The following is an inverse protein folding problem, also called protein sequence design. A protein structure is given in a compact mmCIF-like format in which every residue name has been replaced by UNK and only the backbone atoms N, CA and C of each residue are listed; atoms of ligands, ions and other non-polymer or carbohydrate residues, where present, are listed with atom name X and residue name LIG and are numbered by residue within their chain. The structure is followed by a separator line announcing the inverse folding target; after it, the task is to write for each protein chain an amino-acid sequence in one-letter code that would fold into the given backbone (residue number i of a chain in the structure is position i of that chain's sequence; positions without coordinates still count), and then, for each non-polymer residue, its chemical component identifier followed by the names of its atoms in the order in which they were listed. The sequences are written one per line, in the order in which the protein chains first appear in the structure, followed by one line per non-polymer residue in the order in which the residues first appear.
data_IF_115893589558
#
_entry.id   IF_115893589558
#
_cell.length_a   1.000
_cell.length_b   1.000
_cell.length_c   1.000
_cell.angle_alpha   90.00
_cell.angle_beta   90.00
_cell.angle_gamma   90.00
#
_symmetry.space_group_name_H-M   'P 1'
#
loop_
_entity.id
_entity.type
_entity.pdbx_description
1 polymer ?
#
# COMPACT_ATOMS: atom_id res chain seq x y z
N UNK A 1 36.69 -47.57 -2.75
CA UNK A 1 35.58 -47.31 -2.71
C UNK A 1 35.65 -47.21 -0.93
N UNK A 2 35.04 -46.29 -0.50
CA UNK A 2 34.35 -45.28 -0.26
C UNK A 2 34.67 -43.90 0.12
N UNK A 3 34.71 -42.67 -0.24
CA UNK A 3 35.07 -41.49 0.47
C UNK A 3 34.33 -41.49 1.54
N UNK A 4 34.91 -40.69 2.32
CA UNK A 4 34.33 -39.69 3.16
C UNK A 4 34.55 -37.76 3.66
N UNK A 5 33.88 -37.33 2.88
CA UNK A 5 33.50 -36.02 2.79
C UNK A 5 32.33 -35.31 3.96
N UNK A 6 33.33 -35.67 5.09
CA UNK A 6 32.27 -34.27 6.50
C UNK A 6 32.73 -32.68 5.70
N UNK A 7 31.42 -32.15 5.55
CA UNK A 7 31.25 -30.09 5.67
C UNK A 7 30.93 -29.47 7.00
N UNK A 8 32.32 -29.60 7.46
CA UNK A 8 31.87 -28.61 8.68
C UNK A 8 31.17 -27.31 8.03
N UNK A 9 30.19 -27.04 8.95
CA UNK A 9 29.15 -25.59 8.84
C UNK A 9 29.49 -24.81 9.50
N UNK A 10 30.07 -23.55 9.08
CA UNK A 10 31.01 -22.60 9.67
C UNK A 10 29.99 -21.68 10.03
N UNK A 11 29.62 -21.02 10.92
CA UNK A 11 28.69 -20.61 11.47
C UNK A 11 29.76 -18.92 11.12
N UNK A 12 28.68 -18.25 10.09
CA UNK A 12 29.19 -16.58 10.07
C UNK A 12 28.12 -15.91 11.08
N UNK A 13 28.37 -15.58 11.97
CA UNK A 13 27.37 -14.17 12.75
C UNK A 13 28.32 -13.54 12.57
N UNK A 14 27.25 -12.26 12.15
CA UNK A 14 27.20 -10.56 12.73
C UNK A 14 28.52 -10.13 11.43
N UNK A 15 27.58 -9.11 10.46
CA UNK A 15 27.91 -7.98 10.54
C UNK A 15 26.77 -7.37 9.68
N UNK A 16 25.89 -7.01 9.91
CA UNK A 16 24.82 -5.73 8.46
C UNK A 16 23.80 -5.75 9.54
N UNK A 17 23.86 -4.76 10.96
CA UNK A 17 22.58 -3.78 11.52
C UNK A 17 23.10 -2.76 12.03
N UNK A 18 23.55 -1.85 11.71
CA UNK A 18 23.74 -0.02 12.01
C UNK A 18 23.76 0.58 10.58
N UNK A 19 22.85 0.89 10.12
CA UNK A 19 22.62 1.99 9.10
C UNK A 19 21.45 2.25 9.05
N UNK A 20 20.54 2.90 10.22
CA UNK A 20 18.88 3.92 9.81
C UNK A 20 19.09 4.52 11.40
N UNK A 21 19.97 5.48 11.59
CA UNK A 21 19.11 7.07 12.21
C UNK A 21 20.58 7.80 11.95
N UNK A 22 20.52 8.45 11.81
CA UNK A 22 21.39 9.90 11.04
C UNK A 22 22.02 9.98 10.38
N UNK A 23 22.32 11.42 9.16
CA UNK A 23 22.43 12.59 9.63
C UNK A 23 21.44 13.19 8.37
N UNK A 24 20.52 14.01 8.54
CA UNK A 24 20.42 15.10 8.01
C UNK A 24 20.91 16.56 8.21
N UNK A 25 22.00 17.24 7.58
CA UNK A 25 22.92 18.59 7.49
C UNK A 25 22.46 19.57 6.30
N UNK A 26 21.86 20.81 6.56
CA UNK A 26 21.13 21.64 5.45
C UNK A 26 21.93 21.52 4.09
N UNK A 27 21.78 21.28 2.94
CA UNK A 27 22.00 21.90 2.06
C UNK A 27 21.96 23.53 1.58
N UNK A 28 22.81 23.82 1.33
CA UNK A 28 23.07 25.72 1.07
C UNK A 28 22.28 25.68 -1.01
N UNK A 29 21.79 26.85 -0.52
CA UNK A 29 21.24 27.74 -0.97
C UNK A 29 22.47 28.00 -2.60
N UNK A 30 21.89 27.45 -4.12
CA UNK A 30 22.88 27.78 -5.04
C UNK A 30 21.71 28.44 -6.17
N UNK A 31 22.04 29.78 -6.31
CA UNK A 31 21.32 30.69 -6.98
C UNK A 31 22.11 30.63 -8.53
N UNK A 32 21.72 30.22 -9.15
CA UNK A 32 22.18 30.16 -10.46
C UNK A 32 21.05 31.40 -11.09
N UNK A 33 21.53 32.99 -11.19
CA UNK A 33 21.25 33.63 -12.46
C UNK A 33 21.33 33.59 -13.69
N UNK A 34 20.11 33.24 -14.12
CA UNK A 34 19.85 33.39 -15.83
C UNK A 34 19.69 34.82 -16.46
N UNK A 35 20.70 35.43 -16.69
CA UNK A 35 20.31 37.09 -17.74
C UNK A 35 20.08 36.43 -19.17
N UNK A 36 18.59 36.08 -19.46
CA UNK A 36 18.07 36.27 -21.18
C UNK A 36 18.13 37.47 -21.45
N UNK A 37 18.99 37.69 -22.77
CA UNK A 37 18.63 38.85 -23.69
C UNK A 37 17.11 38.06 -24.49
N UNK A 38 16.48 39.53 -24.44
CA UNK A 38 15.47 39.48 -25.13
C UNK A 38 15.30 40.16 -26.74
N UNK A 39 14.97 39.39 -27.51
CA UNK A 39 15.08 39.70 -29.06
C UNK A 39 13.35 40.65 -29.20
N UNK A 40 13.21 41.85 -29.65
CA UNK A 40 12.36 42.49 -30.20
C UNK A 40 11.42 41.84 -31.33
N UNK A 41 10.41 41.54 -31.31
CA UNK A 41 9.18 41.38 -32.04
C UNK A 41 8.11 40.40 -31.81
N UNK A 42 6.95 40.88 -31.16
CA UNK A 42 5.86 39.86 -31.03
C UNK A 42 5.05 39.57 -32.37
N UNK A 43 4.11 38.71 -32.10
CA UNK A 43 2.74 39.15 -32.19
C UNK A 43 1.25 38.62 -31.87
N UNK A 44 0.58 39.48 -31.37
CA UNK A 44 -1.01 39.66 -30.87
C UNK A 44 -1.17 38.25 -29.63
N UNK A 45 -1.41 39.48 -28.97
CA UNK A 45 -1.91 38.96 -27.45
C UNK A 45 -3.11 37.66 -27.24
N UNK A 46 -2.46 36.55 -27.15
CA UNK A 46 -3.74 36.14 -26.43
C UNK A 46 -4.51 36.52 -25.03
N UNK A 47 -5.32 36.49 -24.96
CA UNK A 47 -6.36 37.19 -23.68
C UNK A 47 -5.16 35.82 -22.43
N UNK A 48 -4.04 36.13 -21.92
CA UNK A 48 -3.90 35.42 -20.29
C UNK A 48 -5.25 35.17 -19.67
N UNK A 49 -5.91 34.29 -19.89
CA UNK A 49 -7.13 33.79 -18.87
C UNK A 49 -6.03 33.32 -17.24
N UNK A 50 -6.14 34.12 -16.33
CA UNK A 50 -4.98 34.12 -15.44
C UNK A 50 -5.29 32.21 -14.54
N UNK A 51 -4.42 31.60 -15.69
CA UNK A 51 -3.97 30.43 -15.13
C UNK A 51 -3.11 30.24 -14.01
N UNK A 52 -4.06 30.92 -12.79
CA UNK A 52 -3.49 30.34 -11.95
C UNK A 52 -4.21 29.53 -11.33
N UNK A 53 -3.04 28.43 -12.03
CA UNK A 53 -3.65 26.68 -11.50
C UNK A 53 -4.16 26.55 -9.56
N UNK A 54 -5.17 26.44 -9.51
CA UNK A 54 -5.90 26.14 -7.56
C UNK A 54 -5.24 25.26 -7.32
N UNK A 55 -4.96 26.33 -6.28
CA UNK A 55 -3.88 25.64 -5.01
C UNK A 55 -4.12 24.74 -4.44
N UNK A 56 -4.40 23.53 -4.51
CA UNK A 56 -4.94 22.10 -4.15
C UNK A 56 -4.39 22.44 -2.59
N UNK A 57 -5.10 22.68 -1.98
CA UNK A 57 -5.05 22.47 -0.48
C UNK A 57 -5.83 21.30 -0.12
N UNK A 58 -5.21 20.34 -0.03
CA UNK A 58 -5.55 18.75 0.12
C UNK A 58 -4.71 17.83 -0.70
N UNK A 59 -5.87 16.24 -0.60
CA UNK A 59 -4.89 15.55 -1.31
C UNK A 59 -5.04 15.54 -2.63
N UNK A 60 -3.76 15.53 -3.26
CA UNK A 60 -4.26 15.62 -4.63
C UNK A 60 -4.74 14.17 -5.52
N UNK A 61 -4.30 13.45 -4.84
CA UNK A 61 -5.22 12.04 -5.42
C UNK A 61 -6.66 11.70 -5.02
N UNK A 62 -7.35 12.80 -4.59
CA UNK A 62 -8.25 12.93 -4.29
C UNK A 62 -8.74 13.68 -5.31
N UNK A 63 -8.38 14.67 -5.45
CA UNK A 63 -8.67 15.70 -6.48
C UNK A 63 -8.59 14.96 -8.06
N UNK A 64 -7.66 14.45 -8.03
CA UNK A 64 -7.43 13.93 -9.37
C UNK A 64 -8.64 12.64 -10.04
N UNK A 65 -8.72 12.16 -8.30
CA UNK A 65 -10.07 10.79 -8.66
C UNK A 65 -11.68 11.65 -8.97
N UNK A 66 -11.33 12.82 -8.15
CA UNK A 66 -12.81 13.88 -8.36
C UNK A 66 -12.77 14.08 -9.84
N UNK A 67 -11.61 14.40 -10.31
CA UNK A 67 -11.39 15.42 -12.08
C UNK A 67 -12.13 13.73 -13.07
N UNK A 68 -11.51 12.24 -12.34
CA UNK A 68 -11.59 11.46 -13.21
C UNK A 68 -12.96 11.22 -13.57
N UNK A 69 -13.68 10.82 -12.18
CA UNK A 69 -15.38 10.86 -11.96
C UNK A 69 -15.94 12.10 -12.59
N UNK A 70 -15.67 13.25 -13.18
CA UNK A 70 -16.07 14.01 -13.79
C UNK A 70 -15.95 13.55 -15.20
N UNK A 71 -15.07 13.71 -15.67
CA UNK A 71 -14.78 13.47 -17.53
C UNK A 71 -15.19 12.09 -17.87
N UNK A 72 -15.03 10.84 -16.98
CA UNK A 72 -15.23 9.52 -17.44
C UNK A 72 -16.48 9.30 -17.06
N UNK A 73 -17.13 9.91 -16.31
CA UNK A 73 -17.97 9.83 -15.37
C UNK A 73 -18.20 8.63 -14.35
N UNK A 74 -19.27 8.64 -13.10
CA UNK A 74 -19.19 6.91 -12.51
C UNK A 74 -19.15 6.32 -13.86
N UNK A 75 -17.55 5.40 -13.62
CA UNK A 75 -17.58 4.67 -14.50
C UNK A 75 -18.63 3.76 -14.60
N UNK A 76 -19.26 3.02 -15.89
CA UNK A 76 -19.95 2.64 -16.43
C UNK A 76 -19.37 0.92 -16.16
N UNK A 77 -20.73 0.51 -14.66
CA UNK A 77 -20.34 -1.21 -14.33
C UNK A 77 -19.66 -0.60 -13.31
N UNK A 78 -18.75 0.51 -12.78
CA UNK A 78 -18.33 0.79 -11.82
C UNK A 78 -19.25 0.72 -10.07
N UNK A 79 -20.00 -0.53 -10.00
CA UNK A 79 -20.78 -1.38 -8.77
C UNK A 79 -19.51 -1.03 -7.53
N UNK A 80 -19.67 -0.12 -6.28
CA UNK A 80 -19.36 -0.28 -5.29
C UNK A 80 -19.95 -1.51 -4.96
N UNK A 81 -19.10 -2.26 -4.21
CA UNK A 81 -19.88 -3.33 -3.31
C UNK A 81 -20.36 -2.69 -2.10
N UNK A 82 -21.35 -3.53 -2.31
CA UNK A 82 -22.74 -2.36 -0.82
C UNK A 82 -22.57 -3.22 -0.02
N UNK A 83 -22.30 -4.73 0.26
CA UNK A 83 -22.15 -5.65 0.51
C UNK A 83 -20.68 -5.71 1.65
N UNK A 84 -19.68 -5.14 0.97
CA UNK A 84 -18.26 -5.07 0.98
C UNK A 84 -18.52 -3.69 2.09
N UNK A 85 -19.07 -2.47 1.91
CA UNK A 85 -19.88 -1.24 2.52
C UNK A 85 -20.56 -1.33 3.54
N UNK A 86 -21.64 -2.29 3.96
CA UNK A 86 -22.09 -2.97 4.68
C UNK A 86 -21.44 -3.37 5.79
N UNK A 87 -20.61 -4.42 5.72
CA UNK A 87 -19.63 -5.15 6.35
C UNK A 87 -18.53 -3.82 6.82
N UNK A 88 -17.71 -3.27 6.40
CA UNK A 88 -17.51 -2.09 6.75
C UNK A 88 -18.08 -1.03 7.50
N UNK A 89 -18.73 -0.51 7.49
CA UNK A 89 -19.65 0.16 8.36
C UNK A 89 -20.09 -0.72 9.81
N UNK A 90 -20.06 -1.78 10.15
CA UNK A 90 -20.08 -2.98 11.40
C UNK A 90 -19.02 -2.57 11.97
N UNK A 91 -17.61 -3.23 11.50
CA UNK A 91 -15.77 -3.08 11.73
C UNK A 91 -15.69 -1.88 11.99
N UNK A 92 -16.24 -0.96 10.81
CA UNK A 92 -15.23 0.75 11.25
C UNK A 92 -15.85 1.68 10.86
N UNK A 93 -16.97 2.29 11.50
CA UNK A 93 -17.98 3.28 11.09
C UNK A 93 -17.36 4.58 10.79
N UNK A 94 -16.05 4.89 10.82
CA UNK A 94 -15.38 6.02 10.92
C UNK A 94 -15.01 5.92 9.29
N UNK A 95 -14.14 5.10 9.14
CA UNK A 95 -13.53 4.64 7.83
C UNK A 95 -14.80 4.08 6.39
N UNK A 96 -16.00 3.90 6.79
CA UNK A 96 -16.99 3.85 6.43
C UNK A 96 -17.41 4.73 5.52
N UNK A 97 -17.50 5.80 6.15
CA UNK A 97 -18.25 7.26 6.27
C UNK A 97 -17.27 8.21 4.89
N UNK A 98 -15.60 7.74 5.14
CA UNK A 98 -14.69 8.10 4.15
C UNK A 98 -15.60 7.95 2.44
N UNK A 99 -15.25 8.90 1.90
CA UNK A 99 -14.97 8.27 0.25
C UNK A 99 -14.15 7.14 -0.27
N UNK A 100 -14.96 6.08 -0.54
CA UNK A 100 -14.19 5.30 -1.73
C UNK A 100 -13.80 5.18 -2.60
N UNK A 101 -12.55 5.31 -3.47
CA UNK A 101 -12.45 5.32 -5.08
C UNK A 101 -10.90 4.45 -4.91
N UNK A 102 -11.18 4.36 -6.74
CA UNK A 102 -9.77 3.70 -6.99
C UNK A 102 -10.19 4.03 -8.56
N UNK A 103 -8.28 4.72 -9.06
CA UNK A 103 -8.46 4.75 -10.33
C UNK A 103 -7.17 3.90 -10.87
N UNK A 104 -7.08 4.03 -12.08
CA UNK A 104 -6.02 3.35 -13.03
C UNK A 104 -4.64 4.62 -12.56
N UNK A 105 -3.53 4.26 -12.87
CA UNK A 105 -2.64 5.40 -12.98
C UNK A 105 -1.29 4.80 -14.50
N UNK A 106 -0.74 5.22 -15.05
CA UNK A 106 -0.08 5.07 -16.12
C UNK A 106 1.24 4.29 -15.31
N UNK A 107 1.66 4.63 -14.46
CA UNK A 107 2.99 4.07 -13.83
C UNK A 107 2.16 3.90 -12.19
N UNK A 108 3.10 3.13 -11.29
CA UNK A 108 3.25 2.96 -9.92
C UNK A 108 3.70 4.44 -9.24
N UNK A 109 3.11 4.74 -8.03
CA UNK A 109 3.44 6.07 -7.29
C UNK A 109 3.27 5.06 -5.79
N UNK A 110 4.32 6.18 -5.06
CA UNK A 110 4.30 5.55 -3.59
C UNK A 110 2.40 6.34 -3.12
N UNK A 111 2.34 5.31 -1.83
CA UNK A 111 0.93 5.22 -1.54
C UNK A 111 0.05 4.73 -2.56
N UNK A 112 0.26 4.46 -4.13
CA UNK A 112 -0.60 3.64 -4.72
C UNK A 112 -0.57 2.38 -4.48
N UNK A 113 -1.13 1.97 -5.39
CA UNK A 113 -1.50 0.36 -5.30
C UNK A 113 -0.99 -0.36 -6.46
N UNK A 114 -0.49 -1.69 -6.54
CA UNK A 114 -0.02 -2.64 -7.81
C UNK A 114 -1.29 -4.01 -7.82
N UNK A 115 -1.90 -4.15 -8.84
CA UNK A 115 -2.69 -5.26 -8.63
C UNK A 115 -2.48 -6.34 -9.41
N UNK A 116 -2.48 -7.38 -9.27
CA UNK A 116 -1.52 -8.80 -10.34
C UNK A 116 -2.84 -8.66 -11.56
N UNK A 117 -2.02 -8.66 -12.52
CA UNK A 117 -2.75 -9.05 -13.38
C UNK A 117 -2.91 -10.63 -14.02
N UNK A 118 -4.25 -11.04 -14.73
CA UNK A 118 -4.04 -12.55 -14.34
C UNK A 118 -3.43 -12.88 -16.21
N UNK A 119 -3.34 -11.79 -16.93
CA UNK A 119 -2.75 -12.05 -18.32
C UNK A 119 -1.32 -12.31 -18.16
N UNK A 120 -0.67 -12.41 -17.10
CA UNK A 120 1.09 -12.67 -17.17
C UNK A 120 1.17 -14.15 -16.10
N UNK A 121 1.76 -15.26 -17.27
CA UNK A 121 2.13 -16.45 -16.52
C UNK A 121 3.38 -16.61 -15.82
N UNK A 122 3.81 -15.96 -15.86
CA UNK A 122 5.53 -15.61 -15.13
C UNK A 122 5.07 -15.13 -13.96
N UNK A 123 3.94 -14.22 -13.53
CA UNK A 123 3.93 -13.79 -12.27
C UNK A 123 2.93 -15.11 -12.03
N UNK A 124 2.00 -15.15 -12.30
CA UNK A 124 1.28 -16.56 -12.16
C UNK A 124 1.98 -17.91 -11.96
N UNK A 125 3.22 -18.51 -12.17
CA UNK A 125 4.08 -19.52 -11.63
C UNK A 125 3.80 -20.09 -10.21
N UNK A 126 3.74 -18.48 -9.32
CA UNK A 126 3.67 -18.50 -8.07
C UNK A 126 2.11 -18.07 -7.48
N UNK A 127 1.37 -19.48 -7.32
CA UNK A 127 0.23 -19.08 -6.65
C UNK A 127 -0.24 -18.39 -5.37
N UNK A 128 0.52 -17.97 -4.72
CA UNK A 128 0.84 -17.03 -3.82
C UNK A 128 0.45 -15.45 -4.50
N UNK A 129 0.72 -15.24 -5.56
CA UNK A 129 0.50 -14.03 -6.32
C UNK A 129 -0.86 -13.86 -6.90
N UNK A 130 -1.77 -15.05 -7.07
CA UNK A 130 -2.68 -15.16 -7.74
C UNK A 130 -3.50 -14.14 -6.93
N UNK A 131 -4.08 -12.60 -7.73
CA UNK A 131 -5.57 -11.67 -7.42
C UNK A 131 -5.12 -11.23 -5.99
N UNK A 132 -3.76 -10.79 -5.97
CA UNK A 132 -3.17 -9.88 -4.97
C UNK A 132 -3.35 -8.47 -5.07
N UNK A 133 -3.02 -7.36 -3.89
CA UNK A 133 -3.44 -6.32 -4.04
C UNK A 133 -2.32 -5.54 -3.19
N UNK A 134 -1.21 -4.89 -3.44
CA UNK A 134 -0.09 -4.26 -3.09
C UNK A 134 -0.38 -3.10 -2.56
N UNK A 135 -0.13 -2.38 -1.45
CA UNK A 135 -0.31 -1.31 -1.20
C UNK A 135 1.31 -0.95 -1.45
N UNK A 136 2.05 0.45 -1.98
CA UNK A 136 3.36 0.68 -2.22
C UNK A 136 3.62 1.37 -0.61
N UNK A 137 4.46 1.29 -0.12
CA UNK A 137 4.93 1.76 0.39
C UNK A 137 6.34 2.91 0.36
N UNK A 138 6.82 2.60 -0.64
CA UNK A 138 7.80 3.27 -0.99
C UNK A 138 8.02 3.07 -2.46
N UNK A 139 7.89 3.93 -3.31
CA UNK A 139 8.58 3.62 -5.06
C UNK A 139 9.58 4.94 -5.23
N UNK A 140 10.38 3.99 -5.87
CA UNK A 140 11.95 5.65 -6.59
C UNK A 140 12.94 4.49 -6.96
N UNK A 141 13.81 5.67 -7.33
CA UNK A 141 15.24 4.75 -7.62
C UNK A 141 15.93 3.59 -7.48
N UNK A 142 15.67 3.49 -5.85
CA UNK A 142 16.63 2.84 -5.10
C UNK A 142 15.72 1.59 -5.60
N UNK A 143 14.05 1.40 -5.39
CA UNK A 143 13.16 0.37 -6.19
C UNK A 143 11.87 0.53 -5.63
N UNK A 144 11.41 -0.59 -5.42
CA UNK A 144 9.75 -0.42 -4.39
C UNK A 144 9.43 -1.61 -3.39
N UNK A 145 8.89 -0.80 -2.04
CA UNK A 145 8.74 -1.88 -1.07
C UNK A 145 6.78 -1.19 -1.36
N UNK A 146 6.18 -2.72 -1.13
CA UNK A 146 4.85 -2.57 -1.07
C UNK A 146 4.28 -3.57 0.38
N UNK A 147 3.14 -3.88 0.36
CA UNK A 147 2.49 -4.63 1.59
C UNK A 147 1.47 -5.06 0.49
N UNK A 148 0.81 -6.52 0.95
CA UNK A 148 -0.23 -7.21 0.30
C UNK A 148 -1.01 -7.20 1.20
N UNK A 149 -2.38 -5.95 0.88
CA UNK A 149 -3.50 -5.92 1.84
C UNK A 149 -4.76 -6.70 1.76
N UNK A 150 -4.33 -8.08 0.91
CA UNK A 150 -5.48 -8.83 0.97
C UNK A 150 -5.09 -10.43 1.26
N UNK A 151 -4.36 -10.51 2.19
CA UNK A 151 -4.05 -12.25 2.68
C UNK A 151 -4.02 -11.95 4.01
N UNK A 152 -5.01 -12.12 4.86
CA UNK A 152 -4.90 -12.46 6.04
C UNK A 152 -4.21 -13.49 6.47
N UNK A 153 -3.86 -13.67 7.48
CA UNK A 153 -3.25 -15.34 7.76
C UNK A 153 -4.26 -15.78 8.75
N UNK A 154 -4.31 -17.11 9.09
CA UNK A 154 -4.66 -17.99 10.50
C UNK A 154 -3.82 -17.40 11.91
N UNK A 155 -2.87 -15.97 11.58
CA UNK A 155 -2.16 -16.11 12.70
C UNK A 155 -2.74 -14.80 13.58
N UNK A 156 -2.69 -14.27 14.88
CA UNK A 156 -3.24 -13.18 15.86
C UNK A 156 -1.50 -12.62 16.29
N UNK A 157 -1.67 -11.73 16.77
CA UNK A 157 -0.92 -11.01 17.36
C UNK A 157 -0.42 -11.47 18.66
N UNK A 158 -1.43 -11.97 18.85
CA UNK A 158 -1.59 -12.56 20.70
C UNK A 158 -1.50 -14.26 20.23
N UNK A 159 -0.89 -14.56 21.87
CA UNK A 159 -0.74 -16.12 21.74
C UNK A 159 -1.94 -16.55 21.63
N UNK A 160 -2.57 -17.16 20.88
CA UNK A 160 -3.64 -18.72 20.95
C UNK A 160 -2.95 -19.55 21.75
N UNK A 161 -3.88 -19.97 23.02
CA UNK A 161 -3.55 -21.08 23.84
C UNK A 161 -3.29 -22.50 23.22
N UNK A 162 -1.98 -22.74 22.77
CA UNK A 162 -1.65 -24.06 22.36
C UNK A 162 -1.14 -23.85 21.19
N UNK A 163 -1.24 -22.41 20.90
CA UNK A 163 0.00 -22.03 19.92
C UNK A 163 1.39 -22.42 19.89
N UNK A 164 2.02 -22.27 18.59
CA UNK A 164 3.46 -22.32 18.73
C UNK A 164 3.78 -20.82 19.07
N UNK A 165 5.04 -20.55 19.55
CA UNK A 165 5.17 -19.08 19.98
C UNK A 165 5.50 -18.51 18.81
N UNK A 166 4.77 -17.39 18.11
CA UNK A 166 5.25 -16.62 17.00
C UNK A 166 6.70 -15.27 17.50
N UNK A 167 7.61 -16.02 17.46
CA UNK A 167 8.28 -15.37 17.82
C UNK A 167 9.19 -13.86 16.91
N UNK A 168 7.50 -13.01 17.00
CA UNK A 168 7.11 -11.87 15.90
C UNK A 168 8.16 -10.84 16.76
N UNK A 169 9.08 -10.52 16.19
CA UNK A 169 9.90 -9.68 16.92
C UNK A 169 9.51 -8.67 17.05
N UNK A 170 9.34 -7.60 18.18
CA UNK A 170 8.76 -6.76 18.32
C UNK A 170 8.43 -6.55 20.16
N UNK A 171 8.23 -5.30 20.90
CA UNK A 171 7.68 -4.85 22.05
C UNK A 171 6.77 -5.66 22.79
N UNK A 172 6.71 -6.30 23.72
CA UNK A 172 5.64 -7.11 23.93
C UNK A 172 4.45 -6.35 24.39
N UNK A 173 4.50 -5.46 24.86
CA UNK A 173 3.34 -4.62 25.03
C UNK A 173 2.27 -4.40 23.79
N UNK A 174 3.15 -4.26 22.61
CA UNK A 174 2.20 -4.68 21.38
C UNK A 174 1.51 -5.73 21.23
N UNK A 175 2.37 -6.91 21.45
CA UNK A 175 1.65 -8.08 21.14
C UNK A 175 0.27 -8.78 22.34
N UNK A 176 0.52 -8.04 23.43
CA UNK A 176 -0.84 -8.16 24.63
C UNK A 176 -1.91 -7.24 24.26
N UNK A 177 -1.65 -5.75 23.85
CA UNK A 177 -2.82 -4.71 23.68
C UNK A 177 -3.53 -5.37 22.01
N UNK A 178 -2.81 -5.84 21.49
CA UNK A 178 -3.06 -6.36 20.16
C UNK A 178 -3.75 -7.38 19.58
N UNK A 179 -3.69 -8.38 21.11
CA UNK A 179 -3.67 -9.67 20.70
C UNK A 179 -4.90 -10.17 19.93
N UNK A 180 -5.84 -9.87 19.79
CA UNK A 180 -6.73 -10.40 19.25
C UNK A 180 -6.61 -9.89 17.51
N UNK A 181 -5.65 -8.99 17.11
CA UNK A 181 -5.73 -8.49 15.88
C UNK A 181 -5.35 -9.35 14.53
N UNK A 182 -5.58 -9.55 13.81
CA UNK A 182 -5.17 -10.94 12.49
C UNK A 182 -3.75 -10.15 12.26
N UNK A 183 -2.71 -11.39 11.55
CA UNK A 183 -1.24 -10.55 11.12
C UNK A 183 -1.99 -11.15 9.48
N UNK A 184 -1.39 -10.03 8.73
CA UNK A 184 -1.56 -10.17 6.87
C UNK A 184 -0.13 -10.62 6.81
N UNK A 185 -0.24 -11.71 5.58
CA UNK A 185 1.21 -11.53 4.89
C UNK A 185 1.28 -10.24 4.11
N UNK A 186 2.12 -9.60 4.42
CA UNK A 186 2.62 -8.25 4.09
C UNK A 186 3.35 -8.38 2.44
N UNK A 187 4.03 -9.91 2.43
CA UNK A 187 5.07 -10.30 1.32
C UNK A 187 5.68 -11.73 2.37
N UNK A 188 6.85 -11.99 1.00
CA UNK A 188 7.42 -13.06 1.62
C UNK A 188 9.15 -12.62 1.66
N UNK A 189 9.60 -11.26 1.63
CA UNK A 189 10.72 -10.31 2.40
C UNK A 189 10.61 -10.17 3.37
N UNK A 190 12.07 -10.82 4.35
CA UNK A 190 11.63 -10.36 5.99
C UNK A 190 10.44 -10.79 6.63
N UNK A 191 9.81 -11.49 6.49
CA UNK A 191 8.23 -12.15 7.36
C UNK A 191 8.71 -12.37 8.75
N UNK A 192 9.70 -12.15 9.20
CA UNK A 192 10.17 -11.65 10.64
C UNK A 192 10.10 -10.68 11.49
N UNK A 193 9.60 -9.58 10.07
CA UNK A 193 9.70 -7.58 11.18
C UNK A 193 8.05 -7.91 10.55
N UNK A 194 7.38 -7.57 11.58
CA UNK A 194 6.15 -6.88 11.55
C UNK A 194 5.99 -5.54 11.36
N UNK A 195 5.33 -5.02 10.64
CA UNK A 195 4.73 -3.40 9.96
C UNK A 195 2.91 -3.42 10.48
N UNK A 196 3.68 -2.13 11.14
CA UNK A 196 1.49 -1.34 11.95
C UNK A 196 1.20 -0.43 10.55
N UNK A 197 0.16 -0.45 10.39
CA UNK A 197 -0.72 0.56 9.58
C UNK A 197 -1.47 1.07 10.11
N UNK A 198 -1.99 2.23 10.10
CA UNK A 198 -3.06 3.11 10.52
C UNK A 198 -3.43 4.07 9.85
N UNK A 199 -4.89 4.82 10.29
CA UNK A 199 -5.50 6.18 9.98
C UNK A 199 -4.38 7.38 11.01
N UNK A 200 -4.38 6.83 11.73
CA UNK A 200 -3.68 8.05 12.75
C UNK A 200 -2.59 8.39 12.70
N UNK A 201 -2.50 9.82 13.65
CA UNK A 201 -1.21 11.03 13.25
C UNK A 201 -0.49 10.79 14.81
N UNK A 202 0.47 9.09 14.84
CA UNK A 202 1.09 9.05 15.69
C UNK A 202 2.40 9.49 16.12
N UNK A 203 2.96 9.66 17.82
CA UNK A 203 4.47 9.99 17.99
C UNK A 203 5.19 8.90 16.86
N UNK A 204 6.37 8.91 16.32
CA UNK A 204 7.15 8.44 15.94
C UNK A 204 6.54 7.27 14.57
N UNK A 205 5.42 8.05 14.11
CA UNK A 205 4.55 7.48 12.63
C UNK A 205 5.99 7.79 11.29
N UNK A 206 5.37 7.55 10.38
CA UNK A 206 5.98 8.01 9.07
C UNK A 206 4.51 8.00 8.21
N UNK A 207 4.26 8.91 7.52
CA UNK A 207 3.18 9.38 6.80
C UNK A 207 3.44 8.52 5.19
N UNK A 208 2.82 7.84 4.89
CA UNK A 208 3.34 6.90 3.34
C UNK A 208 2.36 8.31 2.44
N UNK A 209 1.01 8.52 2.83
CA UNK A 209 -0.07 9.40 1.96
C UNK A 209 -0.74 10.23 3.11
N UNK A 210 -1.64 11.34 2.82
CA UNK A 210 -2.64 11.70 3.68
C UNK A 210 -3.79 11.31 4.04
N UNK A 211 -3.49 10.73 5.51
CA UNK A 211 -3.90 9.60 6.27
C UNK A 211 -3.57 8.06 6.45
N UNK A 212 -2.49 7.81 5.88
CA UNK A 212 -2.21 6.60 5.70
C UNK A 212 -0.49 6.71 6.62
N UNK A 213 -0.52 5.91 7.77
CA UNK A 213 0.56 5.83 8.37
C UNK A 213 1.33 4.31 8.91
N UNK A 214 2.50 4.61 9.39
CA UNK A 214 3.28 3.34 9.43
C UNK A 214 4.04 3.28 10.49
N UNK A 215 4.76 2.56 11.60
CA UNK A 215 5.02 2.49 12.34
C UNK A 215 4.29 3.62 13.75
N UNK A 216 4.96 3.77 14.80
CA UNK A 216 4.28 4.27 15.83
C UNK A 216 3.85 3.40 16.94
N UNK A 217 4.32 2.33 17.53
CA UNK A 217 3.98 1.16 17.92
C UNK A 217 3.62 1.06 19.39
N UNK A 218 4.72 2.10 19.69
CA UNK A 218 4.69 2.58 21.44
C UNK A 218 2.99 3.79 21.98
N UNK A 219 3.00 4.60 20.56
CA UNK A 219 2.11 5.44 20.97
C UNK A 219 0.97 4.54 20.60
N UNK A 220 0.39 3.92 19.65
CA UNK A 220 -0.16 2.96 19.39
C UNK A 220 -1.13 2.21 20.69
N UNK A 221 0.11 1.47 20.79
CA UNK A 221 -0.18 0.54 22.53
C UNK A 221 -0.44 1.46 23.44
N UNK A 222 -0.30 2.78 23.66
CA UNK A 222 -1.02 3.91 24.57
C UNK A 222 -2.36 4.26 24.33
N UNK A 223 -2.51 4.71 22.98
CA UNK A 223 -3.73 5.27 22.68
C UNK A 223 -4.74 4.16 22.95
N UNK A 224 -4.81 2.72 22.76
CA UNK A 224 -5.49 1.64 22.62
C UNK A 224 -5.73 1.31 23.90
N UNK A 225 -4.41 0.63 25.36
CA UNK A 225 -4.72 0.54 26.41
C UNK A 225 -5.39 2.06 26.79
N UNK A 226 -5.13 3.05 26.67
CA UNK A 226 -5.74 3.95 27.77
C UNK A 226 -7.49 4.44 26.89
N UNK A 227 -7.75 3.55 25.83
CA UNK A 227 -9.77 3.43 25.72
C UNK A 227 -9.52 5.06 24.34
N UNK A 228 -8.69 5.55 23.95
CA UNK A 228 -8.50 6.93 22.84
C UNK A 228 -8.72 6.20 21.91
N UNK A 229 -8.44 5.19 21.30
CA UNK A 229 -8.27 4.31 19.67
C UNK A 229 -8.84 3.22 19.89
N UNK A 230 -9.47 2.58 19.06
CA UNK A 230 -10.05 1.09 18.88
C UNK A 230 -8.61 0.26 18.41
N UNK A 231 -8.12 -0.78 19.13
CA UNK A 231 -7.33 -1.96 18.43
C UNK A 231 -7.70 -2.46 16.68
N UNK A 232 -8.81 -2.03 16.32
CA UNK A 232 -9.31 -2.60 15.57
C UNK A 232 -9.15 -1.34 14.23
N UNK A 233 -8.94 -0.57 14.65
CA UNK A 233 -8.04 0.61 13.77
C UNK A 233 -6.84 0.80 13.21
N UNK A 234 -6.20 -0.88 13.58
CA UNK A 234 -4.41 -1.06 13.51
C UNK A 234 -4.32 -1.95 13.09
N UNK A 235 -3.84 -2.61 11.61
CA UNK A 235 -3.54 -3.33 10.59
C UNK A 235 -2.13 -3.88 10.60
N UNK A 236 -1.62 -4.92 10.97
CA UNK A 236 -0.03 -5.78 11.23
C UNK A 236 -0.03 -6.88 9.88
N UNK A 237 1.03 -6.51 9.72
CA UNK A 237 1.86 -7.45 8.29
C UNK A 237 3.01 -8.19 8.51
N UNK A 238 3.16 -9.35 8.45
CA UNK A 238 4.70 -9.96 8.19
C UNK A 238 4.86 -9.98 6.92
N UNK A 239 6.89 -8.91 6.95
CA UNK A 239 7.08 -9.12 5.83
C UNK A 239 6.71 -8.06 5.09
N UNK A 240 7.27 -7.74 3.86
CA UNK A 240 7.06 -6.58 2.60
C UNK A 240 7.41 -7.89 1.58
N UNK A 241 6.94 -7.17 0.24
CA UNK A 241 7.23 -7.64 -1.69
C UNK A 241 8.61 -6.02 -1.64
N UNK A 242 9.53 -6.52 -2.15
CA UNK A 242 10.33 -5.75 -2.49
C UNK A 242 11.17 -6.39 -3.95
N UNK A 243 11.09 -5.05 -4.70
CA UNK A 243 11.39 -4.97 -6.20
C UNK A 243 13.16 -4.13 -6.13
N UNK A 244 13.68 -4.85 -6.44
CA UNK A 244 14.76 -4.08 -7.16
C UNK A 244 14.42 -2.56 -7.90
N UNK A 245 15.63 -2.15 -8.14
CA UNK A 245 15.78 -0.92 -8.74
C UNK A 245 15.49 -0.80 -10.58
N UNK A 246 14.07 -0.22 -10.96
CA UNK A 246 13.52 -0.20 -11.98
C UNK A 246 12.34 -1.48 -12.27
N UNK A 247 12.95 -3.01 -11.05
CA UNK A 247 11.86 -4.11 -11.89
C UNK A 247 10.30 -3.99 -11.78
N UNK A 248 10.03 -3.29 -10.79
CA UNK A 248 8.27 -2.80 -10.87
C UNK A 248 7.99 -2.52 -11.75
N UNK A 249 8.44 -1.87 -13.01
CA UNK A 249 8.01 -1.06 -13.73
C UNK A 249 8.71 -1.93 -14.87
N UNK A 250 9.93 -2.71 -15.21
CA UNK A 250 9.40 -3.76 -15.96
C UNK A 250 8.78 -5.26 -16.19
N UNK A 251 8.60 -5.41 -14.73
CA UNK A 251 6.82 -6.24 -14.61
C UNK A 251 6.02 -5.55 -15.27
N UNK A 252 5.76 -4.31 -14.92
CA UNK A 252 4.32 -3.57 -15.55
C UNK A 252 4.28 -3.46 -17.34
N UNK A 253 5.45 -3.13 -17.69
CA UNK A 253 5.62 -3.32 -18.93
C UNK A 253 5.89 -4.33 -19.54
N UNK A 254 5.70 -5.10 -19.10
CA UNK A 254 5.00 -7.16 -19.48
C UNK A 254 3.91 -7.44 -19.10
N UNK A 255 3.33 -6.18 -18.54
CA UNK A 255 1.63 -6.67 -18.19
C UNK A 255 1.12 -7.51 -16.78
N UNK A 256 2.95 -7.40 -16.13
CA UNK A 256 2.26 -7.98 -14.86
C UNK A 256 1.52 -7.47 -13.43
N UNK A 257 1.66 -6.30 -13.92
CA UNK A 257 1.13 -5.43 -13.14
C UNK A 257 -0.05 -4.03 -13.29
N UNK A 258 -1.12 -3.94 -12.97
CA UNK A 258 -1.91 -2.91 -12.90
C UNK A 258 -1.53 -1.73 -12.34
N UNK A 259 -0.89 -0.70 -12.66
CA UNK A 259 -1.15 0.60 -11.24
C UNK A 259 -2.44 1.15 -11.01
N UNK A 260 -2.62 1.91 -9.93
CA UNK A 260 -3.91 2.59 -9.41
C UNK A 260 -3.74 3.19 -8.03
N UNK A 261 -3.95 4.38 -8.52
CA UNK A 261 -4.29 5.15 -6.71
C UNK A 261 -5.79 4.88 -6.06
N UNK A 262 -5.62 5.00 -4.53
CA UNK A 262 -6.88 4.68 -4.32
C UNK A 262 -7.42 5.65 -3.12
N UNK A 263 -8.61 6.00 -2.17
CA UNK A 263 -8.51 5.99 -1.71
C UNK A 263 -8.28 5.68 0.05
N UNK A 264 -7.48 6.41 1.25
CA UNK A 264 -7.43 5.80 2.49
C UNK A 264 -8.36 4.73 3.10
N UNK A 265 -9.30 5.01 2.71
CA UNK A 265 -10.92 3.71 2.85
C UNK A 265 -10.66 2.63 2.30
N UNK A 266 -9.89 2.53 1.08
CA UNK A 266 -9.61 0.87 0.53
C UNK A 266 -8.43 0.33 1.07
N UNK A 267 -7.52 1.45 1.38
CA UNK A 267 -6.19 0.60 1.85
C UNK A 267 -6.16 0.09 3.32
N UNK A 268 -6.78 0.51 3.83
CA UNK A 268 -7.15 0.72 5.62
C UNK A 268 -8.31 -0.40 6.12
N UNK A 269 -9.07 -0.71 5.04
CA UNK A 269 -10.29 -2.02 5.16
C UNK A 269 -9.92 -2.83 5.22
N UNK A 270 -9.90 -3.60 6.61
CA UNK A 270 -10.04 -5.14 6.68
C UNK A 270 -10.04 -6.23 5.54
N UNK A 271 -9.68 -6.54 4.94
CA UNK A 271 -9.68 -7.82 3.67
C UNK A 271 -10.48 -9.27 4.15
N UNK A 272 -10.50 -9.40 5.95
CA UNK A 272 -11.26 -10.88 6.28
C UNK A 272 -12.32 -10.74 6.12
N UNK A 273 -12.97 -11.76 5.31
CA UNK A 273 -14.13 -12.50 5.13
C UNK A 273 -15.10 -11.05 4.14
N UNK A 274 -14.65 -10.93 3.70
CA UNK A 274 -14.82 -9.66 2.22
C UNK A 274 -16.37 -10.11 1.47
N UNK A 275 -17.40 -10.17 1.48
CA UNK A 275 -18.76 -10.54 0.39
C UNK A 275 -17.34 -10.67 -0.81
N UNK A 276 -17.02 -9.47 -1.20
CA UNK A 276 -16.62 -9.35 -2.64
C UNK A 276 -14.83 -9.03 -2.41
N UNK A 277 -13.95 -9.89 -2.57
CA UNK A 277 -12.76 -9.97 -2.82
C UNK A 277 -12.17 -8.25 -3.13
N UNK A 278 -11.33 -8.19 -2.61
CA UNK A 278 -10.88 -6.67 -2.57
C UNK A 278 -10.17 -6.43 -3.89
N UNK A 279 -9.73 -7.58 -4.52
CA UNK A 279 -8.50 -7.65 -5.91
C UNK A 279 -9.96 -7.03 -6.70
N UNK A 280 -11.04 -7.82 -6.84
CA UNK A 280 -12.07 -7.44 -7.44
C UNK A 280 -13.19 -6.08 -7.79
N UNK A 281 -12.73 -5.82 -6.34
CA UNK A 281 -13.64 -4.36 -5.73
C UNK A 281 -12.71 -3.17 -6.30
N UNK A 282 -11.14 -3.79 -6.35
CA UNK A 282 -10.29 -2.67 -6.73
C UNK A 282 -10.72 -2.01 -8.52
N UNK A 283 -10.48 -3.59 -9.17
CA UNK A 283 -10.73 -3.05 -10.41
C UNK A 283 -11.95 -2.72 -11.02
N UNK A 284 -13.34 -3.20 -9.82
CA UNK A 284 -14.55 -2.62 -10.37
C UNK A 284 -14.92 -1.20 -10.23
N UNK A 285 -13.80 -0.43 -9.27
CA UNK A 285 -13.65 1.12 -8.56
C UNK A 285 -13.04 1.50 -9.69
N UNK A 286 -11.79 0.96 -10.29
CA UNK A 286 -11.03 1.37 -11.76
C UNK A 286 -12.13 1.45 -13.02
N UNK A 287 -13.11 0.76 -13.28
CA UNK A 287 -13.64 0.80 -14.09
C UNK A 287 -13.16 0.86 -15.48
N UNK A 288 -14.02 0.74 -16.53
CA UNK A 288 -13.65 0.51 -17.69
C UNK A 288 -13.42 -0.89 -18.16
N UNK A 289 -12.29 -1.20 -18.83
CA UNK A 289 -11.88 -2.31 -18.98
C UNK A 289 -11.67 -3.34 -17.96
N UNK A 290 -11.17 -2.69 -16.78
CA UNK A 290 -10.95 -3.31 -15.72
C UNK A 290 -12.16 -4.03 -14.92
N UNK A 291 -13.05 -3.61 -15.46
CA UNK A 291 -15.06 -4.59 -15.59
C UNK A 291 -14.76 -6.08 -15.93
N UNK A 292 -14.03 -5.96 -17.13
CA UNK A 292 -14.31 -7.12 -17.87
C UNK A 292 -13.42 -7.99 -17.27
N UNK A 293 -11.99 -7.52 -16.71
CA UNK A 293 -11.23 -8.14 -16.07
C UNK A 293 -11.15 -8.98 -14.57
N UNK A 294 -12.19 -8.12 -13.93
CA UNK A 294 -12.78 -8.53 -12.61
C UNK A 294 -13.79 -9.65 -12.91
N UNK A 295 -14.89 -9.44 -13.87
CA UNK A 295 -15.75 -10.45 -14.21
C UNK A 295 -14.71 -12.03 -14.67
N UNK A 296 -13.76 -11.93 -15.64
CA UNK A 296 -13.01 -12.98 -16.07
C UNK A 296 -12.30 -13.69 -15.01
N UNK A 297 -12.04 -13.06 -13.88
CA UNK A 297 -10.89 -13.50 -12.90
C UNK A 297 -12.00 -14.39 -11.79
N UNK A 298 -13.26 -14.58 -12.05
CA UNK A 298 -14.21 -14.89 -11.54
C UNK A 298 -15.40 -16.27 -12.17
N UNK A 299 -15.21 -15.71 -13.53
CA UNK A 299 -15.75 -16.87 -14.67
C UNK A 299 -15.50 -18.36 -14.32
N UNK A 300 -16.25 -18.77 -13.59
CA UNK A 300 -16.12 -20.17 -12.80
C UNK A 300 -17.16 -20.45 -11.35
N UNK A 301 -17.17 -19.73 -11.09
CA UNK A 301 -18.21 -19.52 -10.03
C UNK A 301 -19.57 -19.14 -9.98
N UNK A 302 -20.77 -18.81 -10.95
CA UNK A 302 -21.57 -18.50 -11.24
C UNK A 302 -22.52 -19.85 -11.68
#
# INVERSE_FOLDING_TARGET
MASTSGRHWTVMHEQSFTCYHRKISPLRTIRHAWTARTPKSGPRALRALDDEAPMVSGDWREFRAKLIMRTDGVPEGARRSEDNRRLLEIQNPSLAAEGLWAHATPRPETGGIVIASLDCPTLLKDDRMWQVVVFLTSHGPEGSVGLILNRPTGMVLGRKPGGLPLELGGPIPVQRVFQDNRVYCGGFTAQQVIHIMHGHRLNKCVQVVPGVYMAGEEAATSAVEGGRLPATDFKFFSGALTWGPGELGEQMDQGAWYAAACSRSLVLKPALQLPVPLWREVLQLMGGRFIEVAREGYEGDE
#
